data_IF_477309682950
#
_entry.id   IF_477309682950
#
_cell.length_a   1.000
_cell.length_b   1.000
_cell.length_c   1.000
_cell.angle_alpha   90.00
_cell.angle_beta   90.00
_cell.angle_gamma   90.00
#
_symmetry.space_group_name_H-M   'P 1'
#
loop_
_entity.id
_entity.type
_entity.pdbx_description
1 polymer ?
#
# COMPACT_ATOMS: atom_id res chain seq x y z
N UNK A 1 14.44 -3.52 17.69
CA UNK A 1 14.05 -3.89 15.95
C UNK A 1 13.20 -3.22 15.27
N UNK A 2 13.16 -2.12 14.29
CA UNK A 2 11.89 -1.60 13.71
C UNK A 2 11.15 -2.79 12.21
N UNK A 3 9.93 -2.14 12.87
CA UNK A 3 8.97 -3.21 12.07
C UNK A 3 8.25 -2.33 11.14
N UNK A 4 8.62 -2.60 9.85
CA UNK A 4 7.80 -1.83 8.65
C UNK A 4 6.93 -2.91 8.20
N UNK A 5 5.56 -2.21 7.75
CA UNK A 5 4.59 -2.74 6.92
C UNK A 5 4.44 -2.49 5.75
N UNK A 6 3.93 -3.60 4.93
CA UNK A 6 4.15 -3.05 3.40
C UNK A 6 2.34 -3.46 3.09
N UNK A 7 2.18 -2.66 2.25
CA UNK A 7 0.36 -2.81 1.84
C UNK A 7 0.40 -3.05 0.61
N UNK A 8 0.18 -3.99 -0.10
CA UNK A 8 0.32 -4.50 -1.61
C UNK A 8 -0.87 -4.29 -1.90
N UNK A 9 -1.57 -3.58 -2.89
CA UNK A 9 -2.78 -2.87 -3.95
C UNK A 9 -2.51 -2.74 -5.07
N UNK A 10 -3.58 -3.34 -5.86
CA UNK A 10 -3.33 -2.81 -7.01
C UNK A 10 -5.26 -2.64 -7.77
N UNK A 11 -4.60 -2.10 -8.86
CA UNK A 11 -5.97 -1.57 -9.81
C UNK A 11 -7.18 -2.69 -9.90
N UNK A 12 -6.19 -3.49 -10.32
CA UNK A 12 -6.39 -4.43 -11.97
C UNK A 12 -7.14 -6.22 -10.77
N UNK A 13 -8.26 -5.96 -9.90
CA UNK A 13 -8.35 -7.57 -10.08
C UNK A 13 -9.84 -7.67 -10.15
N UNK A 14 -9.59 -8.78 -10.70
CA UNK A 14 -10.73 -9.21 -11.56
C UNK A 14 -12.13 -9.87 -10.95
N UNK A 15 -11.66 -10.38 -9.39
CA UNK A 15 -13.19 -10.82 -8.77
C UNK A 15 -13.85 -9.21 -8.28
N UNK A 16 -13.29 -8.31 -8.08
CA UNK A 16 -13.78 -7.09 -7.66
C UNK A 16 -13.15 -5.79 -8.33
N UNK A 17 -13.60 -5.66 -9.51
CA UNK A 17 -12.89 -4.32 -9.76
C UNK A 17 -12.59 -3.35 -9.41
N UNK A 18 -11.54 -2.63 -9.56
CA UNK A 18 -11.71 -1.10 -8.21
C UNK A 18 -11.15 -1.33 -6.90
N UNK A 19 -10.63 -2.60 -6.27
CA UNK A 19 -11.38 -2.78 -4.94
C UNK A 19 -10.71 -2.01 -3.44
N UNK A 20 -9.04 -1.61 -3.98
CA UNK A 20 -8.46 -0.60 -3.04
C UNK A 20 -9.56 0.90 -2.90
N UNK A 21 -10.10 1.38 -3.93
CA UNK A 21 -10.86 2.92 -3.95
C UNK A 21 -12.12 2.42 -3.58
N UNK A 22 -12.92 0.76 -3.58
CA UNK A 22 -14.01 0.85 -2.82
C UNK A 22 -14.60 1.29 -2.20
N UNK A 23 -15.84 1.99 -1.73
CA UNK A 23 -16.27 2.86 -0.60
C UNK A 23 -16.60 1.70 0.91
N UNK A 24 -16.21 2.25 1.70
CA UNK A 24 -16.73 1.10 2.83
C UNK A 24 -16.66 2.56 4.01
N UNK A 25 -17.71 2.93 4.43
CA UNK A 25 -18.33 3.99 5.33
C UNK A 25 -18.07 5.12 4.68
N UNK A 26 -17.97 5.54 3.55
CA UNK A 26 -17.65 6.96 3.21
C UNK A 26 -15.60 6.71 2.96
N UNK A 27 -14.99 5.84 3.01
CA UNK A 27 -13.66 5.90 3.23
C UNK A 27 -13.16 4.41 2.37
N UNK A 28 -11.88 4.81 1.70
CA UNK A 28 -11.29 3.62 0.57
C UNK A 28 -10.94 2.42 1.59
N UNK A 29 -11.26 1.35 0.69
CA UNK A 29 -10.76 0.00 1.47
C UNK A 29 -9.23 -0.05 1.57
N UNK A 30 -8.69 1.22 0.76
CA UNK A 30 -7.28 0.63 0.95
C UNK A 30 -6.88 1.78 2.47
N UNK A 31 -7.27 3.35 3.00
CA UNK A 31 -7.60 4.03 3.62
C UNK A 31 -8.23 2.69 5.19
N UNK A 32 -8.86 1.87 5.46
CA UNK A 32 -9.32 1.07 6.60
C UNK A 32 -8.38 0.44 6.57
N UNK A 33 -7.60 -0.27 5.72
CA UNK A 33 -6.28 -1.35 5.56
C UNK A 33 -5.18 -0.40 6.21
N UNK A 34 -4.79 0.51 5.74
CA UNK A 34 -3.72 1.57 6.48
C UNK A 34 -4.01 2.05 7.91
N UNK A 35 -5.29 2.29 8.01
CA UNK A 35 -5.74 2.68 9.93
C UNK A 35 -5.95 1.58 10.57
N UNK A 36 -5.86 0.42 10.34
CA UNK A 36 -5.87 -0.63 11.32
C UNK A 36 -4.28 -1.00 11.40
N UNK A 37 -3.75 -1.16 9.98
CA UNK A 37 -1.93 -1.55 10.50
C UNK A 37 -1.33 -0.36 10.85
N UNK A 38 -1.82 1.11 11.19
CA UNK A 38 -1.04 2.30 11.60
C UNK A 38 -1.33 1.95 13.06
N UNK A 39 -2.68 1.80 13.54
CA UNK A 39 -2.86 1.57 14.97
C UNK A 39 -2.21 0.97 15.41
N UNK A 40 -1.29 0.11 14.77
CA UNK A 40 -0.37 -1.14 15.88
C UNK A 40 0.88 -0.50 16.42
N UNK A 41 0.69 -0.68 17.72
CA UNK A 41 1.94 -0.17 18.23
C UNK A 41 3.26 -1.03 18.60
N UNK A 42 3.59 -2.33 17.64
CA UNK A 42 4.46 -2.93 16.85
C UNK A 42 5.52 -2.19 15.94
N UNK A 43 4.18 -1.09 15.03
CA UNK A 43 4.40 -1.38 13.33
C UNK A 43 5.09 0.40 13.32
N UNK A 44 6.27 0.52 13.34
CA UNK A 44 7.41 1.52 13.33
C UNK A 44 6.76 2.81 12.11
N UNK A 45 6.43 1.73 10.61
CA UNK A 45 5.88 2.56 9.24
C UNK A 45 5.14 1.73 8.58
N UNK A 46 4.59 2.60 8.13
CA UNK A 46 3.77 2.23 7.06
C UNK A 46 3.42 2.42 5.72
N UNK A 47 3.74 1.58 4.37
CA UNK A 47 3.99 2.01 3.15
C UNK A 47 2.63 1.09 2.38
N UNK A 48 2.40 1.72 1.31
CA UNK A 48 1.28 1.20 0.25
C UNK A 48 2.16 1.16 -0.59
N UNK A 49 2.46 -0.17 -1.65
CA UNK A 49 2.93 -0.87 -2.43
C UNK A 49 2.14 -1.03 -3.82
N UNK A 50 2.38 -0.25 -4.78
CA UNK A 50 1.35 -0.29 -5.59
C UNK A 50 1.92 0.14 -7.04
N UNK A 51 1.46 -0.34 -8.05
CA UNK A 51 1.91 0.32 -9.46
C UNK A 51 1.04 1.25 -10.06
N UNK A 52 -0.33 1.57 -9.65
CA UNK A 52 -1.43 2.62 -9.68
C UNK A 52 -1.53 3.83 -9.28
N UNK A 53 -1.02 4.93 -10.24
CA UNK A 53 -1.09 6.24 -9.58
C UNK A 53 -2.45 6.02 -8.81
N UNK A 54 -3.08 5.82 -9.09
CA UNK A 54 -4.79 6.66 -8.68
C UNK A 54 -4.59 6.41 -7.04
N UNK A 55 -4.05 4.85 -6.75
CA UNK A 55 -3.61 4.15 -5.74
C UNK A 55 -2.94 5.49 -4.62
N UNK A 56 -2.05 5.87 -4.79
CA UNK A 56 -1.05 6.87 -4.86
C UNK A 56 -1.55 8.33 -4.03
N UNK A 57 -2.72 8.78 -5.00
CA UNK A 57 -3.38 10.12 -5.31
C UNK A 57 -4.51 9.93 -4.47
N UNK A 58 -4.66 8.61 -3.95
CA UNK A 58 -5.77 8.47 -2.60
C UNK A 58 -4.79 8.24 -1.59
N UNK A 59 -4.10 7.63 -1.23
CA UNK A 59 -3.12 7.61 -0.08
C UNK A 59 -2.19 8.28 0.62
N UNK A 60 -2.38 9.74 -0.61
CA UNK A 60 -1.91 10.73 -0.16
C UNK A 60 -2.88 11.94 0.97
N UNK A 61 -4.02 11.58 0.19
CA UNK A 61 -5.49 12.56 0.97
C UNK A 61 -5.55 11.85 2.49
N UNK A 62 -4.71 10.72 2.57
CA UNK A 62 -5.13 10.05 4.15
C UNK A 62 -3.63 10.23 5.03
N UNK A 63 -2.52 10.79 4.53
CA UNK A 63 -1.16 11.02 4.97
C UNK A 63 -0.52 9.27 4.48
N UNK A 64 -0.62 8.98 4.20
CA UNK A 64 -0.01 7.58 3.97
C UNK A 64 0.98 7.95 2.72
N UNK A 65 1.74 7.26 3.07
CA UNK A 65 2.64 6.93 2.02
C UNK A 65 3.05 5.71 1.44
N UNK A 66 2.77 6.12 -0.22
CA UNK A 66 2.81 5.39 -1.20
C UNK A 66 3.92 5.42 -2.13
N UNK A 67 4.48 3.68 -2.91
CA UNK A 67 5.90 3.41 -3.66
C UNK A 67 5.01 2.58 -4.57
N UNK A 68 5.42 3.73 -5.51
CA UNK A 68 5.27 3.14 -7.06
C UNK A 68 6.20 1.65 -7.08
N UNK A 69 5.71 0.80 -7.59
CA UNK A 69 6.52 -0.49 -8.23
C UNK A 69 5.99 -1.01 -9.57
N UNK A 70 6.41 -2.12 -9.71
CA UNK A 70 6.34 -2.48 -11.16
C UNK A 70 4.83 -2.89 -11.44
N UNK A 71 4.41 -3.23 -12.98
CA UNK A 71 2.98 -3.59 -13.02
C UNK A 71 3.05 -4.78 -13.66
N UNK A 72 4.50 -5.64 -13.54
CA UNK A 72 4.62 -6.88 -14.43
C UNK A 72 4.64 -7.89 -13.08
N UNK A 73 4.28 -7.84 -11.88
CA UNK A 73 4.29 -8.17 -10.90
C UNK A 73 2.99 -9.28 -10.46
N UNK A 74 2.53 -10.50 -10.50
CA UNK A 74 2.32 -11.94 -10.17
C UNK A 74 1.97 -11.46 -8.93
N UNK A 75 2.69 -11.65 -8.11
CA UNK A 75 2.51 -11.65 -6.89
C UNK A 75 2.23 -10.82 -5.93
N UNK A 76 1.58 -10.70 -5.04
CA UNK A 76 1.81 -9.72 -3.46
C UNK A 76 3.33 -9.55 -2.83
N UNK A 77 3.58 -10.87 -2.86
CA UNK A 77 5.03 -11.12 -2.65
C UNK A 77 6.15 -10.14 -3.12
N UNK A 78 6.07 -10.27 -4.57
CA UNK A 78 7.16 -9.55 -5.15
C UNK A 78 7.52 -8.07 -5.79
N UNK A 79 5.94 -7.99 -5.01
CA UNK A 79 5.34 -6.05 -5.06
C UNK A 79 5.96 -5.31 -3.74
N UNK A 80 6.27 -6.14 -2.75
CA UNK A 80 6.06 -5.78 -1.36
C UNK A 80 7.56 -5.84 -1.28
N UNK A 81 8.39 -7.33 -2.04
CA UNK A 81 9.74 -7.03 -1.92
C UNK A 81 10.36 -5.91 -2.92
N UNK A 82 10.11 -5.36 -3.81
CA UNK A 82 10.75 -4.15 -5.10
C UNK A 82 10.39 -2.62 -3.58
N UNK A 83 9.22 -2.54 -3.33
CA UNK A 83 9.02 -2.02 -2.28
C UNK A 83 10.16 -1.62 -0.62
N UNK A 84 10.02 -2.56 -0.42
CA UNK A 84 11.71 -2.86 0.57
C UNK A 84 12.75 -2.53 0.12
N UNK A 85 12.99 -2.76 -1.33
CA UNK A 85 14.19 -2.78 -1.97
C UNK A 85 14.38 -1.24 -1.97
N UNK A 86 13.25 -0.57 -2.46
CA UNK A 86 13.29 1.23 -2.80
C UNK A 86 13.11 1.84 -1.59
N UNK A 87 12.79 1.31 0.09
CA UNK A 87 12.93 1.85 1.12
C UNK A 87 14.55 1.74 1.54
N UNK A 88 15.06 0.74 1.23
CA UNK A 88 16.21 0.38 1.89
C UNK A 88 17.55 1.30 0.88
N UNK A 89 16.95 1.65 -0.43
CA UNK A 89 17.97 2.91 -0.97
C UNK A 89 17.72 3.88 -0.54
N UNK A 90 16.64 4.36 0.34
CA UNK A 90 16.19 5.48 0.84
C UNK A 90 17.21 5.34 2.41
N UNK A 91 17.55 4.71 2.84
CA UNK A 91 18.58 4.87 4.04
C UNK A 91 17.10 4.39 4.86
N UNK A 92 16.07 3.70 4.53
CA UNK A 92 14.81 3.55 5.79
C UNK A 92 14.66 1.74 6.09
#
# INVERSE_FOLDING_TARGET
MKIVAIIPARMASTRFPNKPLALIDHRSMIEHVYSRVASSPLVAKVVIATCDQEIIDTAAKFGAVGIITANTHERASDRCHEAMMKLAAQGE
#
